data_IF_822156561991
#
_entry.id   IF_822156561991
#
_cell.length_a   1.000
_cell.length_b   1.000
_cell.length_c   1.000
_cell.angle_alpha   90.00
_cell.angle_beta   90.00
_cell.angle_gamma   90.00
#
_symmetry.space_group_name_H-M   'P 1'
#
loop_
_entity.id
_entity.type
_entity.pdbx_description
1 polymer ?
#
# COMPACT_ATOMS: atom_id res chain seq x y z
N UNK A 1 8.75 -8.98 67.69
CA UNK A 1 7.04 -9.74 68.76
C UNK A 1 6.27 -8.78 69.15
N UNK A 2 5.58 -7.99 68.29
CA UNK A 2 3.82 -8.06 68.92
C UNK A 2 2.76 -8.40 67.72
N UNK A 3 2.17 -8.78 68.00
CA UNK A 3 0.77 -9.82 67.17
C UNK A 3 -0.44 -8.48 67.33
N UNK A 4 -1.51 -8.70 66.66
CA UNK A 4 -3.01 -8.83 66.81
C UNK A 4 -3.40 -7.62 66.29
N UNK A 5 -4.58 -7.30 65.99
CA UNK A 5 -5.46 -8.09 65.43
C UNK A 5 -6.12 -7.49 64.28
N UNK A 6 -6.75 -7.84 63.45
CA UNK A 6 -7.97 -7.84 62.20
C UNK A 6 -9.39 -7.80 62.62
N UNK A 7 -10.30 -6.90 62.15
CA UNK A 7 -11.91 -6.74 61.93
C UNK A 7 -11.83 -5.65 61.34
N UNK A 8 -12.42 -5.74 59.86
CA UNK A 8 -13.40 -6.46 59.52
C UNK A 8 -14.55 -5.41 59.14
N UNK A 9 -15.01 -4.69 58.00
CA UNK A 9 -15.97 -4.24 57.72
C UNK A 9 -15.90 -4.47 55.83
N UNK A 10 -16.92 -5.07 55.27
CA UNK A 10 -16.78 -5.55 53.95
C UNK A 10 -18.01 -4.13 53.27
N UNK A 11 -17.26 -3.81 51.94
CA UNK A 11 -18.43 -3.78 51.20
C UNK A 11 -17.62 -3.53 49.47
N UNK A 12 -17.48 -4.31 48.66
CA UNK A 12 -18.29 -4.29 46.95
C UNK A 12 -17.32 -3.23 46.41
N UNK A 13 -17.11 -3.89 44.84
CA UNK A 13 -16.59 -3.24 43.85
C UNK A 13 -16.22 -2.17 43.03
N UNK A 14 -15.28 -2.67 42.95
CA UNK A 14 -14.65 -2.43 40.98
C UNK A 14 -14.77 -1.24 40.42
N UNK A 15 -13.86 -0.86 40.26
CA UNK A 15 -13.67 0.55 39.05
C UNK A 15 -12.19 0.36 38.73
N UNK A 16 -11.53 -0.89 38.20
CA UNK A 16 -10.21 -0.91 37.51
C UNK A 16 -10.45 0.70 36.70
N UNK A 17 -10.50 1.64 36.53
CA UNK A 17 -10.01 2.50 35.58
C UNK A 17 -9.11 1.59 34.40
N UNK A 18 -9.64 0.69 33.66
CA UNK A 18 -8.90 -0.10 32.27
C UNK A 18 -8.98 1.32 31.76
N UNK A 19 -7.98 2.39 31.23
CA UNK A 19 -7.08 3.08 30.86
C UNK A 19 -7.86 1.79 29.22
N UNK A 20 -8.45 1.80 28.40
CA UNK A 20 -8.86 1.47 27.38
C UNK A 20 -8.24 2.09 26.64
N UNK A 21 -6.74 1.97 26.41
CA UNK A 21 -5.72 2.43 25.52
C UNK A 21 -6.91 1.46 24.50
N UNK A 22 -7.54 2.12 23.32
CA UNK A 22 -8.04 1.67 21.75
C UNK A 22 -6.48 1.81 21.42
N UNK A 23 -5.78 0.49 21.47
CA UNK A 23 -4.48 0.11 20.24
C UNK A 23 -5.94 -0.37 19.06
N UNK A 24 -6.50 0.56 18.18
CA UNK A 24 -6.93 0.47 17.11
C UNK A 24 -6.13 0.06 16.38
N UNK A 25 -6.21 -1.82 16.59
CA UNK A 25 -5.06 -2.50 15.62
C UNK A 25 -5.42 -2.03 14.51
N UNK A 26 -4.99 -1.47 13.09
CA UNK A 26 -5.42 -0.92 12.18
C UNK A 26 -6.10 -2.04 11.70
N UNK A 27 -7.22 -2.79 11.10
CA UNK A 27 -7.14 -3.93 10.33
C UNK A 27 -7.29 -3.07 8.72
N UNK A 28 -6.16 -4.86 8.59
CA UNK A 28 -5.74 -4.30 7.07
C UNK A 28 -6.88 -4.38 5.60
N UNK A 29 -7.35 -3.67 5.20
CA UNK A 29 -8.33 -3.31 3.89
C UNK A 29 -7.16 -3.93 2.74
N UNK A 30 -8.09 -5.12 2.67
CA UNK A 30 -8.01 -5.21 0.45
C UNK A 30 -8.08 -4.02 0.06
N UNK A 31 -7.39 -3.49 -0.99
CA UNK A 31 -7.71 -2.85 -2.07
C UNK A 31 -7.67 -3.39 -2.92
N UNK A 32 -8.83 -3.46 -3.93
CA UNK A 32 -9.22 -4.29 -5.25
C UNK A 32 -8.35 -2.95 -6.15
N UNK A 33 -7.66 -2.85 -7.32
CA UNK A 33 -7.43 -2.57 -7.97
C UNK A 33 -7.48 -2.45 -9.70
N UNK A 34 -8.26 -1.86 -10.81
CA UNK A 34 -7.91 -2.32 -11.84
C UNK A 34 -7.23 -1.00 -12.58
N UNK A 35 -6.55 -1.32 -13.98
CA UNK A 35 -6.07 -0.20 -14.66
C UNK A 35 -5.57 -0.95 -15.63
N UNK A 36 -4.84 0.43 -17.03
CA UNK A 36 -4.43 -0.42 -17.91
C UNK A 36 -2.77 -0.37 -18.07
N UNK A 37 -2.09 -1.10 -18.39
CA UNK A 37 -0.69 -0.72 -18.45
C UNK A 37 -0.48 0.84 -19.47
N UNK A 38 0.25 1.66 -19.05
CA UNK A 38 0.46 2.64 -20.14
C UNK A 38 2.09 2.70 -20.38
N UNK A 39 3.05 2.44 -19.74
CA UNK A 39 4.24 2.62 -19.81
C UNK A 39 4.73 1.14 -20.23
N UNK A 40 5.81 0.89 -20.44
CA UNK A 40 6.66 -0.47 -20.41
C UNK A 40 8.27 -0.01 -20.88
N UNK A 41 8.76 0.12 -19.98
CA UNK A 41 10.26 0.42 -19.98
C UNK A 41 11.30 -1.00 -20.53
N UNK A 42 11.54 -2.13 -19.77
CA UNK A 42 11.74 -3.12 -20.35
C UNK A 42 10.68 -4.46 -20.66
N UNK A 43 10.87 -5.00 -21.61
CA UNK A 43 10.77 -6.77 -21.49
C UNK A 43 11.71 -7.17 -22.63
N UNK A 44 12.11 -8.57 -21.59
CA UNK A 44 12.59 -9.71 -22.16
C UNK A 44 11.23 -10.22 -22.57
N UNK A 45 11.69 -11.57 -23.51
CA UNK A 45 11.16 -13.18 -24.09
C UNK A 45 10.85 -13.77 -22.58
N UNK A 46 12.10 -13.67 -21.48
CA UNK A 46 12.10 -14.39 -20.72
C UNK A 46 11.33 -14.11 -19.72
N UNK A 47 10.32 -12.82 -19.29
CA UNK A 47 9.65 -12.59 -18.43
C UNK A 47 8.65 -13.00 -18.26
N UNK A 48 7.69 -13.28 -16.85
CA UNK A 48 6.85 -13.89 -16.69
C UNK A 48 5.14 -12.74 -17.71
N UNK A 49 5.99 -11.98 -17.46
CA UNK A 49 4.44 -10.66 -17.77
C UNK A 49 4.88 -10.48 -19.17
N UNK A 50 4.38 -10.59 -20.19
CA UNK A 50 4.29 -10.01 -21.55
C UNK A 50 2.96 -8.93 -21.58
N UNK A 51 3.46 -7.79 -21.74
CA UNK A 51 2.40 -6.54 -21.72
C UNK A 51 2.72 -5.54 -22.74
N UNK A 52 1.60 -5.51 -23.74
CA UNK A 52 1.66 -4.63 -24.69
C UNK A 52 0.38 -3.27 -24.27
N UNK A 53 1.11 -1.99 -24.75
CA UNK A 53 0.26 -0.49 -23.94
C UNK A 53 -1.04 -0.47 -24.44
N UNK A 54 -1.94 -0.75 -23.06
CA UNK A 54 -3.25 -0.59 -23.27
C UNK A 54 -4.16 -2.34 -22.78
N UNK A 55 -2.85 -3.09 -21.89
CA UNK A 55 -3.53 -4.16 -21.58
C UNK A 55 -3.82 -4.09 -20.01
N UNK A 56 -4.78 -4.61 -20.09
CA UNK A 56 -5.44 -4.68 -18.47
C UNK A 56 -5.29 -5.48 -17.47
N UNK A 57 -4.74 -5.01 -16.27
CA UNK A 57 -4.88 -5.79 -15.27
C UNK A 57 -5.43 -5.25 -14.08
N UNK A 58 -5.69 -6.21 -13.22
CA UNK A 58 -6.35 -6.42 -12.23
C UNK A 58 -6.03 -7.03 -10.83
N UNK A 59 -6.00 -6.83 -9.97
CA UNK A 59 -5.67 -7.52 -8.59
C UNK A 59 -6.16 -6.70 -7.43
N UNK A 60 -5.88 -7.00 -6.14
CA UNK A 60 -5.93 -6.87 -4.98
C UNK A 60 -4.48 -7.01 -3.66
N UNK A 61 -4.38 -5.84 -3.29
CA UNK A 61 -3.36 -5.65 -2.44
C UNK A 61 -3.90 -5.26 -0.90
N UNK A 62 -3.22 -5.77 -0.10
CA UNK A 62 -3.74 -5.60 1.54
C UNK A 62 -2.71 -4.36 2.03
N UNK A 63 -3.22 -2.96 2.30
CA UNK A 63 -2.85 -1.36 2.86
C UNK A 63 -1.68 -1.88 3.92
N UNK A 64 -1.80 -2.96 4.60
CA UNK A 64 -0.85 -3.13 6.01
C UNK A 64 0.34 -4.24 5.62
N UNK A 65 -0.64 -5.45 5.41
CA UNK A 65 0.70 -6.29 5.30
C UNK A 65 0.79 -6.69 3.84
N UNK A 66 0.80 -5.93 2.80
CA UNK A 66 0.91 -6.07 1.66
C UNK A 66 1.13 -7.17 0.78
N UNK A 67 0.17 -8.42 1.24
CA UNK A 67 -0.23 -9.25 -0.03
C UNK A 67 -1.16 -9.15 -0.93
N UNK A 68 -0.99 -10.06 -1.82
CA UNK A 68 -2.47 -9.74 -2.69
C UNK A 68 -2.02 -10.43 -3.85
N UNK A 69 -2.55 -10.30 -5.33
CA UNK A 69 -2.38 -10.60 -6.39
C UNK A 69 -2.83 -10.06 -7.42
N UNK A 70 -2.27 -9.89 -8.45
CA UNK A 70 -2.14 -9.09 -9.45
C UNK A 70 -2.79 -10.43 -10.92
N UNK A 71 -3.33 -9.86 -12.24
CA UNK A 71 -3.52 -10.46 -13.24
C UNK A 71 -3.67 -9.58 -14.31
N UNK A 72 -2.96 -10.36 -15.74
CA UNK A 72 -3.11 -9.70 -16.62
C UNK A 72 -4.63 -9.96 -17.61
N UNK A 73 -5.30 -10.99 -16.92
CA UNK A 73 -6.51 -11.68 -17.45
C UNK A 73 -6.11 -13.40 -17.82
N UNK A 74 -4.60 -13.79 -17.76
CA UNK A 74 -4.07 -14.84 -18.41
C UNK A 74 -3.16 -15.73 -17.59
N UNK A 75 -2.19 -14.86 -16.78
CA UNK A 75 -1.49 -14.91 -15.86
C UNK A 75 -1.61 -14.34 -14.78
N UNK A 76 -2.07 -14.87 -13.36
CA UNK A 76 -1.94 -14.46 -12.36
C UNK A 76 -0.69 -14.86 -11.20
N UNK A 77 -0.66 -13.87 -10.69
CA UNK A 77 0.78 -13.64 -9.90
C UNK A 77 0.23 -13.56 -8.30
N UNK A 78 0.61 -14.51 -7.74
CA UNK A 78 -0.17 -14.26 -6.06
C UNK A 78 1.53 -13.54 -5.30
N UNK A 79 1.24 -12.41 -4.42
CA UNK A 79 2.88 -12.12 -3.93
C UNK A 79 2.14 -11.79 -2.36
N UNK A 80 3.31 -12.05 -1.13
CA UNK A 80 3.04 -11.80 -0.21
C UNK A 80 4.06 -10.49 0.51
N UNK A 81 3.82 -10.30 1.78
CA UNK A 81 4.63 -9.45 2.04
C UNK A 81 6.10 -9.91 3.09
N UNK A 82 7.31 -8.74 2.81
CA UNK A 82 8.21 -9.24 1.60
C UNK A 82 9.31 -10.08 2.41
N UNK A 83 9.87 -10.22 0.80
CA UNK A 83 10.45 -11.67 0.64
C UNK A 83 12.42 -10.80 1.17
N UNK A 84 12.44 -9.20 0.96
CA UNK A 84 13.10 -8.75 1.42
C UNK A 84 13.21 -7.48 1.99
N UNK A 85 11.77 -7.04 2.45
CA UNK A 85 11.97 -6.02 3.60
C UNK A 85 10.75 -5.66 4.64
N UNK A 86 10.61 -5.24 5.45
CA UNK A 86 10.03 -4.69 5.97
C UNK A 86 8.13 -4.18 5.48
N UNK A 87 7.35 -5.36 5.27
CA UNK A 87 6.31 -5.42 4.56
C UNK A 87 5.55 -3.97 5.40
N UNK A 88 4.37 -3.57 4.22
CA UNK A 88 3.74 -2.42 4.78
C UNK A 88 4.01 -1.15 3.58
N UNK A 89 2.62 -0.09 3.92
CA UNK A 89 2.83 0.72 3.52
C UNK A 89 4.18 2.03 4.13
N UNK A 90 4.92 2.28 2.37
CA UNK A 90 5.87 3.73 2.57
C UNK A 90 5.40 4.86 2.62
N UNK A 91 5.65 5.63 3.13
CA UNK A 91 5.43 7.26 3.10
C UNK A 91 6.66 7.90 3.23
N UNK A 92 6.57 8.55 2.07
CA UNK A 92 7.94 9.11 2.12
C UNK A 92 7.79 10.94 1.80
N UNK A 93 8.20 11.66 2.04
CA UNK A 93 7.66 13.12 2.37
C UNK A 93 8.44 14.39 1.91
N UNK A 94 7.98 15.43 0.98
CA UNK A 94 8.23 16.16 -0.06
C UNK A 94 9.76 15.24 -0.61
N UNK A 95 9.29 14.33 -1.45
CA UNK A 95 10.64 13.69 -2.10
C UNK A 95 10.40 14.24 -3.12
N UNK A 96 11.57 14.56 -3.73
CA UNK A 96 11.66 15.43 -5.28
C UNK A 96 11.60 13.87 -6.33
N UNK A 97 11.25 14.00 -6.90
CA UNK A 97 10.95 13.35 -8.18
C UNK A 97 11.48 13.50 -9.25
N UNK A 98 13.00 12.76 -9.70
CA UNK A 98 13.45 12.99 -10.65
C UNK A 98 12.92 13.08 -12.40
N UNK A 99 14.26 13.13 -12.88
CA UNK A 99 13.60 13.53 -14.62
C UNK A 99 12.97 13.02 -15.32
N UNK A 100 13.18 11.32 -14.99
CA UNK A 100 12.62 10.20 -15.30
C UNK A 100 11.58 9.74 -15.23
N UNK A 101 11.09 10.37 -13.74
CA UNK A 101 10.16 9.89 -13.15
C UNK A 101 9.06 11.02 -13.46
N UNK A 102 9.60 11.84 -13.87
CA UNK A 102 8.43 12.78 -14.36
C UNK A 102 8.51 12.98 -15.90
N UNK A 103 9.22 12.37 -16.65
CA UNK A 103 8.78 12.10 -18.05
C UNK A 103 7.88 11.32 -18.16
N UNK A 104 8.15 9.62 -17.07
CA UNK A 104 7.35 8.61 -16.79
C UNK A 104 5.93 9.15 -17.16
N UNK A 105 5.44 9.88 -15.77
CA UNK A 105 4.12 10.97 -15.25
C UNK A 105 3.82 11.60 -16.16
N UNK A 106 4.34 12.44 -16.79
CA UNK A 106 4.06 13.31 -18.05
C UNK A 106 3.53 12.13 -19.40
N UNK A 107 3.93 11.30 -19.84
CA UNK A 107 3.37 10.25 -20.76
C UNK A 107 2.41 9.64 -20.15
N UNK A 108 1.88 9.81 -19.72
CA UNK A 108 0.29 9.09 -19.00
C UNK A 108 -0.82 9.92 -20.18
N UNK A 109 -1.41 9.24 -20.22
CA UNK A 109 -2.76 9.36 -20.81
C UNK A 109 -3.64 10.37 -20.26
N UNK A 110 -3.26 10.17 -19.15
CA UNK A 110 -4.01 11.54 -18.21
C UNK A 110 -2.83 12.12 -17.75
N UNK A 111 -2.10 12.92 -17.26
CA UNK A 111 -0.91 13.07 -16.19
C UNK A 111 -0.88 13.81 -15.70
N UNK A 112 -0.57 13.84 -14.17
CA UNK A 112 -0.87 14.36 -13.02
C UNK A 112 -0.52 15.74 -13.44
N UNK A 113 -1.39 16.67 -12.49
CA UNK A 113 -0.92 17.89 -12.43
C UNK A 113 0.20 18.56 -11.39
N UNK A 114 1.40 17.86 -11.56
CA UNK A 114 2.45 18.14 -10.53
C UNK A 114 3.11 19.34 -10.08
N UNK A 115 3.45 19.58 -9.11
CA UNK A 115 4.04 20.98 -8.67
C UNK A 115 5.21 21.54 -9.31
N UNK A 116 5.25 22.64 -9.74
CA UNK A 116 6.28 23.05 -10.32
C UNK A 116 8.15 22.52 -9.46
N UNK A 117 8.03 22.45 -8.68
CA UNK A 117 9.02 22.11 -7.92
C UNK A 117 9.22 20.69 -7.93
N UNK A 118 8.58 19.82 -8.57
CA UNK A 118 8.98 18.46 -8.84
C UNK A 118 8.68 17.45 -7.67
N UNK A 119 7.88 18.15 -6.13
CA UNK A 119 8.15 17.55 -4.90
C UNK A 119 6.98 16.93 -4.85
N UNK A 120 6.68 16.02 -4.04
CA UNK A 120 5.60 15.06 -3.85
C UNK A 120 5.35 14.21 -2.66
N UNK A 121 4.55 14.40 -1.70
CA UNK A 121 4.43 13.14 -0.79
C UNK A 121 3.93 12.54 -1.48
N UNK A 122 4.99 10.79 -0.97
CA UNK A 122 4.55 9.97 -2.00
C UNK A 122 3.99 8.72 -0.91
N UNK A 123 3.06 7.75 -1.03
CA UNK A 123 2.65 6.42 -0.30
C UNK A 123 2.72 5.27 -1.50
N UNK A 124 3.56 4.35 -0.60
CA UNK A 124 3.69 3.48 -1.39
C UNK A 124 3.39 2.07 -0.86
N UNK A 125 2.42 0.77 -1.72
CA UNK A 125 2.21 -0.13 -1.12
C UNK A 125 2.38 -1.48 -1.76
N UNK A 126 3.81 -2.37 -1.41
CA UNK A 126 4.30 -3.49 -2.27
C UNK A 126 4.20 -4.24 -1.86
N UNK A 127 4.02 -5.53 -2.80
CA UNK A 127 4.53 -6.77 -2.21
C UNK A 127 5.03 -7.51 -3.35
N UNK A 128 6.08 -8.69 -3.07
CA UNK A 128 6.81 -9.03 -3.58
C UNK A 128 6.44 -10.89 -3.68
N UNK A 129 7.31 -11.61 -4.69
CA UNK A 129 7.25 -12.91 -4.68
C UNK A 129 8.19 -13.39 -5.30
N UNK A 130 9.06 -14.52 -5.08
CA UNK A 130 9.80 -15.06 -5.72
C UNK A 130 9.79 -15.81 -7.24
N UNK A 131 11.07 -15.64 -8.34
CA UNK A 131 9.75 -16.90 -9.23
C UNK A 131 11.30 -18.44 -9.40
N UNK A 132 10.57 -18.99 -10.41
CA UNK A 132 11.23 -20.41 -9.98
C UNK A 132 12.67 -20.63 -10.33
N UNK A 133 13.13 -19.13 -11.43
CA UNK A 133 14.65 -19.09 -11.63
C UNK A 133 15.17 -18.28 -10.66
N UNK A 134 14.81 -18.16 -9.49
CA UNK A 134 15.94 -17.33 -8.55
C UNK A 134 15.62 -16.09 -8.85
N UNK A 135 15.04 -15.72 -9.48
CA UNK A 135 14.65 -14.13 -9.50
C UNK A 135 13.40 -13.49 -8.31
N UNK A 136 12.88 -12.51 -8.71
CA UNK A 136 11.62 -11.30 -8.13
C UNK A 136 10.73 -11.13 -9.13
N UNK A 137 9.32 -10.77 -8.58
CA UNK A 137 8.45 -10.38 -9.09
C UNK A 137 8.18 -9.07 -7.60
N UNK A 138 7.66 -7.88 -8.29
CA UNK A 138 7.37 -7.04 -7.28
C UNK A 138 6.14 -6.50 -8.07
N UNK A 139 5.58 -6.03 -7.03
CA UNK A 139 3.84 -5.50 -8.01
C UNK A 139 3.39 -4.65 -6.52
N UNK A 140 3.32 -3.05 -6.89
CA UNK A 140 2.62 -2.33 -5.77
C UNK A 140 1.92 -1.20 -6.42
N UNK A 141 1.35 -0.52 -5.61
CA UNK A 141 0.59 0.73 -5.48
C UNK A 141 1.26 1.65 -5.35
N UNK A 142 1.35 2.94 -6.03
CA UNK A 142 2.16 4.52 -5.75
C UNK A 142 0.61 5.43 -5.74
N UNK A 143 1.06 6.17 -4.56
CA UNK A 143 -0.04 7.29 -4.95
C UNK A 143 0.65 8.57 -4.52
N UNK A 144 0.36 9.44 -5.50
CA UNK A 144 1.06 10.37 -5.36
C UNK A 144 0.47 11.46 -4.62
N UNK A 145 0.65 12.30 -4.01
CA UNK A 145 -0.03 13.46 -3.41
C UNK A 145 0.56 14.63 -3.04
N UNK A 146 0.13 16.18 -3.24
CA UNK A 146 0.62 17.11 -3.08
C UNK A 146 1.66 16.95 -1.89
N UNK A 147 2.69 17.90 -1.86
CA UNK A 147 3.79 17.96 -1.12
C UNK A 147 3.31 18.70 0.46
N UNK A 148 3.70 18.51 1.58
CA UNK A 148 2.96 18.89 3.42
C UNK A 148 1.44 18.16 3.26
N UNK A 149 1.36 17.23 2.46
CA UNK A 149 -0.27 16.21 2.69
C UNK A 149 0.09 16.19 3.66
N UNK A 150 1.10 15.15 4.16
CA UNK A 150 1.39 13.93 5.53
C UNK A 150 2.39 15.33 6.19
N UNK A 151 2.04 15.17 7.36
CA UNK A 151 3.56 15.75 8.66
C UNK A 151 4.05 14.66 9.12
N UNK A 152 3.86 13.78 8.56
CA UNK A 152 4.71 12.20 9.25
C UNK A 152 4.78 11.27 8.67
N UNK A 153 5.70 10.44 8.23
CA UNK A 153 5.83 9.35 8.07
C UNK A 153 5.24 7.84 8.23
N UNK A 154 3.91 8.63 9.48
CA UNK A 154 4.08 7.26 10.45
C UNK A 154 2.30 6.87 9.68
N UNK A 155 2.76 5.71 9.51
CA UNK A 155 1.27 4.99 8.99
C UNK A 155 0.09 4.93 10.23
N UNK A 156 0.26 5.07 11.11
CA UNK A 156 -0.86 4.76 12.31
C UNK A 156 -1.55 6.24 12.05
N UNK A 157 -1.04 7.15 11.88
CA UNK A 157 -2.01 8.13 11.77
C UNK A 157 -2.24 8.78 10.48
N UNK A 158 -1.72 8.32 9.28
CA UNK A 158 -2.08 8.40 8.03
C UNK A 158 -2.96 7.68 7.11
N UNK A 159 -2.91 6.10 7.88
CA UNK A 159 -3.67 5.37 7.64
C UNK A 159 -5.57 5.20 8.39
N UNK A 160 -6.42 4.85 7.16
CA UNK A 160 -6.43 4.84 6.40
C UNK A 160 -6.43 6.15 5.24
N UNK A 161 -5.60 6.11 3.95
CA UNK A 161 -5.64 7.22 3.20
C UNK A 161 -6.96 7.93 2.48
N UNK A 162 -6.80 8.95 2.89
CA UNK A 162 -7.55 9.65 1.99
C UNK A 162 -7.53 10.29 0.23
N UNK A 163 -7.74 9.11 0.31
CA UNK A 163 -7.17 9.23 -1.88
C UNK A 163 -8.03 10.52 -2.96
N UNK A 164 -8.58 10.93 -1.98
CA UNK A 164 -9.57 11.68 -2.72
C UNK A 164 -8.04 13.40 -2.69
N UNK A 165 -7.39 13.19 -2.54
CA UNK A 165 -6.31 14.08 -2.55
C UNK A 165 -5.19 14.14 -3.32
N UNK A 166 -5.14 12.60 -3.31
CA UNK A 166 -3.91 12.15 -4.45
C UNK A 166 -4.02 12.80 -5.87
N UNK A 167 -2.79 13.46 -6.22
CA UNK A 167 -2.43 13.66 -7.78
C UNK A 167 -2.62 12.59 -8.70
N UNK A 168 -1.60 11.50 -8.54
CA UNK A 168 -2.19 10.30 -9.30
C UNK A 168 -2.12 9.23 -8.43
N UNK A 169 -2.64 8.33 -8.98
CA UNK A 169 -2.68 6.36 -8.33
C UNK A 169 -1.90 5.33 -9.70
N UNK A 170 -1.13 4.72 -9.42
CA UNK A 170 -0.43 4.16 -10.33
C UNK A 170 -0.48 2.58 -9.78
N UNK A 171 -0.36 1.76 -10.54
CA UNK A 171 0.51 0.64 -10.26
C UNK A 171 1.44 0.04 -11.03
N UNK A 172 2.46 -0.45 -10.38
CA UNK A 172 3.47 -1.34 -10.83
C UNK A 172 3.88 -2.63 -11.04
N UNK A 173 5.01 -2.97 -11.67
CA UNK A 173 4.99 -4.26 -11.70
C UNK A 173 6.63 -4.38 -12.23
N UNK A 174 7.33 -4.80 -11.73
CA UNK A 174 9.36 -5.23 -11.94
C UNK A 174 9.32 -6.64 -11.90
N UNK A 175 9.93 -7.25 -12.65
CA UNK A 175 10.01 -8.52 -12.87
C UNK A 175 11.46 -8.90 -12.74
N UNK A 176 12.27 -9.54 -12.37
CA UNK A 176 13.96 -9.62 -12.22
C UNK A 176 14.34 -11.03 -12.33
N UNK A 177 15.16 -11.32 -13.46
CA UNK A 177 16.03 -12.68 -12.94
C UNK A 177 16.70 -13.03 -12.01
N UNK A 178 17.06 -14.17 -11.88
CA UNK A 178 17.84 -14.53 -10.74
C UNK A 178 19.40 -13.80 -10.42
N UNK A 179 19.95 -13.07 -11.39
CA UNK A 179 20.56 -11.78 -11.27
C UNK A 179 20.35 -10.94 -10.74
N UNK A 180 19.02 -10.46 -10.81
CA UNK A 180 18.63 -9.43 -10.10
C UNK A 180 18.55 -7.83 -11.35
N UNK A 181 18.94 -8.60 -12.72
CA UNK A 181 18.20 -7.56 -13.50
C UNK A 181 17.40 -7.79 -14.03
N UNK A 182 16.62 -6.47 -14.29
CA UNK A 182 14.99 -6.58 -14.24
C UNK A 182 14.88 -6.24 -15.76
N UNK A 183 14.19 -7.66 -16.55
CA UNK A 183 13.53 -8.20 -17.30
C UNK A 183 12.03 -8.01 -17.81
N UNK A 184 11.66 -7.24 -16.93
CA UNK A 184 10.28 -6.64 -17.06
C UNK A 184 9.99 -5.35 -16.22
N UNK A 185 9.14 -4.40 -16.97
CA UNK A 185 9.39 -3.11 -16.06
C UNK A 185 8.17 -2.31 -16.87
N UNK A 186 6.72 -2.52 -15.90
CA UNK A 186 5.71 -1.78 -16.65
C UNK A 186 4.67 -0.84 -14.79
N UNK A 187 4.17 0.31 -15.90
CA UNK A 187 3.14 1.32 -15.16
C UNK A 187 1.69 1.26 -15.81
N UNK A 188 1.08 1.60 -15.00
CA UNK A 188 -0.17 1.19 -15.17
C UNK A 188 -1.12 2.37 -14.32
N UNK A 189 -1.95 3.71 -15.28
CA UNK A 189 -3.09 4.88 -14.02
C UNK A 189 -4.01 3.72 -13.63
N UNK A 190 -3.95 3.78 -12.33
CA UNK A 190 -5.78 3.31 -11.40
C UNK A 190 -6.93 4.18 -11.90
N UNK A 191 -7.92 3.50 -12.50
CA UNK A 191 -8.76 3.90 -12.82
C UNK A 191 -10.56 2.98 -12.89
N UNK A 192 -11.00 3.49 -11.76
CA UNK A 192 -10.94 4.53 -11.15
C UNK A 192 -9.72 4.63 -10.19
N UNK A 193 -9.26 5.49 -9.03
CA UNK A 193 -8.36 5.42 -8.10
C UNK A 193 -8.96 4.86 -7.25
N UNK A 194 -8.33 3.73 -6.36
CA UNK A 194 -9.28 2.86 -5.92
C UNK A 194 -8.60 3.50 -4.29
N UNK A 195 -10.06 3.85 -3.21
CA UNK A 195 -10.46 3.82 -2.28
C UNK A 195 -9.77 2.82 -1.22
N UNK A 196 -9.39 2.71 -0.09
CA UNK A 196 -9.50 1.69 0.38
C UNK A 196 -10.93 1.80 1.00
N UNK A 197 -11.61 0.13 1.14
CA UNK A 197 -12.54 -0.07 1.39
C UNK A 197 -13.26 1.04 2.85
N UNK A 198 -14.08 2.10 2.87
CA UNK A 198 -14.43 2.28 3.76
C UNK A 198 -15.02 1.49 4.76
N UNK A 199 -13.65 1.82 5.88
CA UNK A 199 -14.27 1.01 7.00
C UNK A 199 -15.88 0.51 7.18
N UNK A 200 -16.05 -0.49 7.16
CA UNK A 200 -17.38 -0.43 7.64
C UNK A 200 -17.47 -0.63 9.30
N UNK A 201 -17.16 0.88 9.88
CA UNK A 201 -17.29 1.08 11.71
C UNK A 201 -19.34 -0.06 11.67
N UNK A 202 -18.64 -1.21 11.95
CA UNK A 202 -19.43 -1.96 12.92
C UNK A 202 -19.87 -1.13 14.32
N UNK A 203 -20.60 -0.13 13.81
CA UNK A 203 -21.02 0.36 14.51
C UNK A 203 -21.81 -0.37 15.24
N UNK A 204 -21.97 -1.02 16.71
CA UNK A 204 -22.27 -1.42 17.50
C UNK A 204 -23.50 -0.71 17.75
N UNK A 205 -24.63 -1.50 16.96
CA UNK A 205 -25.86 -1.71 16.96
C UNK A 205 -25.87 -1.90 18.45
N UNK A 206 -25.97 -0.37 19.06
CA UNK A 206 -26.63 -0.62 21.02
C UNK A 206 -28.16 -0.94 20.15
N UNK A 207 -28.40 -2.45 20.52
CA UNK A 207 -29.52 -2.88 21.03
C UNK A 207 -29.98 -2.39 22.26
N UNK A 208 -31.22 -1.59 22.00
CA UNK A 208 -32.13 -1.13 23.25
C UNK A 208 -32.18 -2.27 24.39
#
# INVERSE_FOLDING_TARGET
MTARTGLGRSLRAVGASVALLASGDLLAASIPFQGTLDIVEVEDAGARYLGALGDTFRGTIDDIGAYGFISDGTTATFFDCCTLAAGGPMINLDIELDDDTLDMLGRLPDPPLLPANGRVDLVDIEGDTSTMTGGRIEVGLSYLFPAGTFADEQVSTNFPLDTTQALAAVFFIVEEDGSGTEIFNGLGQLRPVPLPAPLLMLGSLGLL
#
